data_IF_121798911125
#
_entry.id   IF_121798911125
#
_cell.length_a   1.000
_cell.length_b   1.000
_cell.length_c   1.000
_cell.angle_alpha   90.00
_cell.angle_beta   90.00
_cell.angle_gamma   90.00
#
_symmetry.space_group_name_H-M   'P 1'
#
loop_
_entity.id
_entity.type
_entity.pdbx_description
1 polymer ?
#
# COMPACT_ATOMS: atom_id res chain seq x y z
N UNK A 1 -24.07 -17.66 -10.10
CA UNK A 1 -24.09 -16.88 -9.27
C UNK A 1 -23.34 -15.37 -9.33
N UNK A 2 -23.89 -14.41 -9.56
CA UNK A 2 -23.22 -13.26 -10.02
C UNK A 2 -22.39 -12.59 -8.52
N UNK A 3 -21.34 -12.99 -8.47
CA UNK A 3 -20.43 -12.66 -7.69
C UNK A 3 -19.21 -11.63 -7.86
N UNK A 4 -19.06 -11.24 -7.04
CA UNK A 4 -17.89 -9.93 -7.29
C UNK A 4 -16.51 -10.04 -6.69
N UNK A 5 -15.65 -10.75 -7.20
CA UNK A 5 -14.28 -10.32 -6.18
C UNK A 5 -13.18 -8.83 -5.97
N UNK A 6 -13.50 -8.55 -4.84
CA UNK A 6 -12.44 -7.22 -4.58
C UNK A 6 -11.36 -8.12 -3.68
N UNK A 7 -10.22 -7.13 -4.35
CA UNK A 7 -8.73 -7.09 -4.34
C UNK A 7 -7.79 -5.64 -4.26
N UNK A 8 -6.98 -5.98 -3.70
CA UNK A 8 -6.20 -4.46 -3.50
C UNK A 8 -5.05 -4.52 -4.71
N UNK A 9 -4.95 -3.23 -5.08
CA UNK A 9 -3.81 -3.47 -6.23
C UNK A 9 -3.98 -4.10 -7.74
N UNK A 10 -3.07 -3.65 -8.17
CA UNK A 10 -3.14 -4.91 -10.05
C UNK A 10 -2.55 -5.87 -9.86
N UNK A 11 -1.50 -6.34 -9.49
CA UNK A 11 -0.86 -7.63 -9.20
C UNK A 11 -1.76 -8.46 -8.75
N UNK A 12 -3.00 -8.73 -8.28
CA UNK A 12 -3.63 -9.06 -7.35
C UNK A 12 -5.05 -9.55 -8.02
N UNK A 13 -5.36 -8.42 -9.19
CA UNK A 13 -6.39 -8.69 -9.62
C UNK A 13 -6.08 -9.48 -11.14
N UNK A 14 -4.71 -8.83 -11.46
CA UNK A 14 -4.52 -9.68 -12.83
C UNK A 14 -4.02 -11.46 -12.23
N UNK A 15 -3.24 -11.58 -11.18
CA UNK A 15 -3.59 -12.79 -10.43
C UNK A 15 -4.79 -13.46 -10.82
N UNK A 16 -5.74 -13.34 -9.98
CA UNK A 16 -7.19 -13.79 -10.13
C UNK A 16 -7.97 -13.51 -11.43
N UNK A 17 -7.91 -13.02 -12.74
CA UNK A 17 -8.04 -12.66 -13.91
C UNK A 17 -7.15 -14.03 -14.57
N UNK A 18 -6.15 -13.90 -14.45
CA UNK A 18 -5.52 -14.99 -14.88
C UNK A 18 -6.01 -16.68 -14.76
N UNK A 19 -6.25 -16.85 -13.29
CA UNK A 19 -7.11 -18.16 -12.38
C UNK A 19 -8.24 -18.47 -13.11
N UNK A 20 -8.90 -17.54 -12.94
CA UNK A 20 -10.29 -17.28 -13.33
C UNK A 20 -10.74 -17.49 -14.84
N UNK A 21 -9.50 -17.06 -16.09
CA UNK A 21 -9.31 -17.35 -17.56
C UNK A 21 -8.77 -18.57 -17.82
N UNK A 22 -8.47 -19.18 -16.78
CA UNK A 22 -7.80 -20.47 -17.12
C UNK A 22 -9.03 -21.86 -17.44
N UNK A 23 -9.76 -21.13 -16.57
CA UNK A 23 -11.05 -22.73 -16.19
C UNK A 23 -12.40 -21.84 -16.88
N UNK A 24 -11.96 -20.52 -17.99
CA UNK A 24 -12.68 -20.23 -18.85
C UNK A 24 -14.44 -19.71 -17.71
N UNK A 25 -14.06 -19.54 -16.62
CA UNK A 25 -15.06 -18.85 -15.63
C UNK A 25 -15.06 -17.55 -15.58
N UNK A 26 -16.22 -16.52 -15.68
CA UNK A 26 -16.16 -15.20 -15.93
C UNK A 26 -16.41 -14.59 -14.62
N UNK A 27 -15.54 -14.27 -14.21
CA UNK A 27 -15.98 -13.37 -12.40
C UNK A 27 -15.73 -12.22 -12.47
N UNK A 28 -16.14 -11.17 -12.14
CA UNK A 28 -15.95 -9.69 -11.47
C UNK A 28 -15.08 -9.79 -10.87
N UNK A 29 -14.10 -8.52 -10.96
CA UNK A 29 -13.08 -8.26 -10.31
C UNK A 29 -13.46 -7.06 -9.82
N UNK A 30 -13.54 -6.06 -8.77
CA UNK A 30 -13.27 -5.17 -7.73
C UNK A 30 -11.91 -4.57 -7.80
N UNK A 31 -11.28 -3.73 -8.48
CA UNK A 31 -9.66 -3.45 -7.78
C UNK A 31 -10.49 -2.45 -7.18
N UNK A 32 -9.65 -2.18 -5.61
CA UNK A 32 -9.38 -1.58 -5.15
C UNK A 32 -7.97 -0.97 -5.20
N UNK A 33 -7.70 0.57 -5.73
CA UNK A 33 -6.45 0.98 -6.48
C UNK A 33 -6.12 1.91 -5.37
N UNK A 34 -6.49 2.77 -4.43
CA UNK A 34 -6.03 2.90 -3.39
C UNK A 34 -5.65 2.51 -2.20
N UNK A 35 -4.77 2.79 -1.44
CA UNK A 35 -3.36 2.46 -0.46
C UNK A 35 -3.69 2.81 0.88
N UNK A 36 -4.89 2.77 1.24
CA UNK A 36 -5.37 3.30 2.45
C UNK A 36 -4.24 3.11 4.17
N UNK A 37 -3.56 2.13 3.96
CA UNK A 37 -2.57 2.27 5.20
C UNK A 37 -1.04 3.26 4.98
N UNK A 38 -1.65 4.50 4.08
CA UNK A 38 -0.80 5.51 4.32
C UNK A 38 -1.69 6.99 4.09
N UNK A 39 -1.15 7.94 4.54
CA UNK A 39 -1.87 9.21 4.34
C UNK A 39 -3.27 9.18 5.30
N UNK A 40 -3.74 10.67 4.97
CA UNK A 40 -5.02 10.94 5.88
C UNK A 40 -5.81 9.62 5.01
N UNK A 41 -7.34 9.71 6.28
CA UNK A 41 -8.30 9.43 6.05
C UNK A 41 -9.52 9.41 6.33
N UNK A 42 -9.54 10.76 6.90
CA UNK A 42 -10.50 11.66 7.33
C UNK A 42 -10.21 13.05 7.28
N UNK A 43 -10.92 14.43 6.53
CA UNK A 43 -10.86 15.74 6.64
C UNK A 43 -12.27 16.35 6.83
N UNK A 44 -12.06 17.21 7.96
CA UNK A 44 -13.37 18.14 8.08
C UNK A 44 -13.78 18.87 6.65
N UNK A 45 -13.03 19.28 5.89
CA UNK A 45 -13.09 20.27 4.90
C UNK A 45 -13.19 19.34 3.16
N UNK A 46 -12.57 18.16 3.23
CA UNK A 46 -12.62 17.67 1.85
C UNK A 46 -13.38 16.00 2.21
N UNK A 47 -14.53 15.58 1.10
CA UNK A 47 -15.10 14.60 0.87
C UNK A 47 -13.53 13.44 0.18
N UNK A 48 -13.74 12.46 1.18
CA UNK A 48 -13.26 11.06 0.74
C UNK A 48 -11.93 11.10 -0.15
N UNK A 49 -13.12 11.02 -1.08
CA UNK A 49 -11.92 10.75 -2.65
C UNK A 49 -10.96 11.83 -3.18
N UNK A 50 -11.52 13.26 -2.80
CA UNK A 50 -11.09 14.41 -2.74
C UNK A 50 -9.51 14.59 -1.99
N UNK A 51 -9.88 14.33 -1.05
CA UNK A 51 -9.17 14.04 0.17
C UNK A 51 -7.69 12.97 -0.74
N UNK A 52 -7.82 12.07 -0.86
CA UNK A 52 -7.17 10.86 -1.14
C UNK A 52 -6.88 11.31 -2.28
N UNK A 53 -7.47 11.84 -3.40
CA UNK A 53 -6.68 12.32 -4.51
C UNK A 53 -5.33 13.52 -4.24
N UNK A 54 -5.64 14.29 -3.30
CA UNK A 54 -4.94 15.31 -3.21
C UNK A 54 -3.33 14.70 -2.61
N UNK A 55 -4.05 13.50 -1.64
CA UNK A 55 -2.82 13.36 -0.72
C UNK A 55 -1.81 12.44 -1.97
N UNK A 56 -2.35 11.65 -3.16
CA UNK A 56 -1.69 10.98 -3.85
C UNK A 56 -1.57 11.91 -5.24
N UNK A 57 -1.82 13.31 -5.31
CA UNK A 57 -0.88 14.15 -5.86
C UNK A 57 0.00 14.51 -5.29
N UNK A 58 0.29 15.00 -4.04
CA UNK A 58 1.39 15.37 -3.29
C UNK A 58 2.67 14.23 -3.19
N UNK A 59 1.88 12.89 -3.18
CA UNK A 59 3.22 11.90 -3.39
C UNK A 59 3.57 11.68 -4.84
N UNK A 60 2.85 11.61 -5.70
CA UNK A 60 2.97 11.42 -7.20
C UNK A 60 4.39 12.56 -8.04
N UNK A 61 3.77 13.96 -7.43
CA UNK A 61 3.94 15.04 -8.55
C UNK A 61 3.27 15.16 -9.49
N UNK A 62 2.71 14.50 -9.31
CA UNK A 62 1.57 14.51 -10.91
C UNK A 62 0.15 15.41 -10.54
N UNK A 63 -0.19 16.82 -11.39
CA UNK A 63 -0.91 17.47 -11.47
C UNK A 63 -2.45 16.86 -11.42
N UNK A 64 -2.85 15.95 -11.78
CA UNK A 64 -4.07 14.94 -11.62
C UNK A 64 -4.07 13.63 -11.42
N UNK A 65 -4.65 13.12 -10.20
CA UNK A 65 -4.89 12.09 -9.38
C UNK A 65 -5.78 11.48 -9.28
N UNK A 66 -6.48 11.19 -10.05
CA UNK A 66 -8.49 10.47 -9.60
C UNK A 66 -8.27 9.47 -8.64
N UNK A 67 -9.16 9.22 -7.71
CA UNK A 67 -9.32 8.30 -6.91
C UNK A 67 -10.75 8.43 -6.71
N UNK A 68 -11.25 7.35 -6.86
CA UNK A 68 -12.76 7.11 -7.01
C UNK A 68 -13.11 5.74 -6.88
N UNK A 69 -12.49 4.70 -6.01
CA UNK A 69 -12.93 3.87 -4.98
C UNK A 69 -13.80 3.39 -4.24
N UNK A 70 -14.14 5.05 -3.73
CA UNK A 70 -15.21 4.39 -3.02
C UNK A 70 -16.93 4.94 -3.64
N UNK A 71 -16.98 5.81 -5.11
CA UNK A 71 -18.15 6.17 -5.38
C UNK A 71 -18.11 5.07 -6.31
N UNK A 72 -17.00 3.70 -7.01
CA UNK A 72 -17.42 2.62 -7.60
C UNK A 72 -17.95 1.63 -6.61
N UNK A 73 -17.37 1.69 -5.08
CA UNK A 73 -18.03 0.80 -4.18
C UNK A 73 -19.70 0.95 -3.71
N UNK A 74 -19.93 2.37 -3.95
CA UNK A 74 -21.36 2.53 -4.00
C UNK A 74 -22.15 2.13 -4.85
N UNK A 75 -21.31 2.27 -6.29
CA UNK A 75 -21.69 1.61 -7.38
C UNK A 75 -22.24 -0.14 -7.12
N UNK A 76 -21.26 -1.24 -7.00
CA UNK A 76 -21.78 -2.25 -6.33
C UNK A 76 -22.27 -2.03 -4.67
N UNK A 77 -22.36 -1.20 -4.09
CA UNK A 77 -23.17 -1.40 -2.84
C UNK A 77 -25.01 -1.27 -3.44
N UNK A 78 -25.26 -0.49 -4.76
CA UNK A 78 -26.43 -0.44 -5.29
C UNK A 78 -26.92 -1.39 -5.80
N UNK A 79 -25.81 -2.33 -6.74
CA UNK A 79 -26.13 -3.15 -7.81
C UNK A 79 -26.51 -4.40 -6.35
N UNK A 80 -25.45 -4.30 -5.28
CA UNK A 80 -25.99 -5.76 -4.30
C UNK A 80 -27.30 -5.35 -3.53
N UNK A 81 -28.05 -4.11 -3.97
CA UNK A 81 -28.93 -3.63 -3.56
C UNK A 81 -30.15 -3.85 -3.99
N UNK A 82 -30.02 -4.21 -5.37
CA UNK A 82 -30.89 -4.32 -6.56
C UNK A 82 -30.96 -5.93 -6.94
N UNK A 83 -30.42 -6.90 -6.21
CA UNK A 83 -29.70 -8.21 -6.61
C UNK A 83 -28.92 -8.45 -8.00
N UNK A 84 -28.76 -7.45 -8.57
CA UNK A 84 -27.42 -7.55 -9.49
C UNK A 84 -25.87 -8.21 -9.44
N UNK A 85 -26.00 -8.33 -8.03
CA UNK A 85 -24.71 -8.73 -7.64
C UNK A 85 -25.26 -9.39 -6.39
N UNK A 86 -24.72 -10.58 -6.28
CA UNK A 86 -25.71 -12.28 -5.24
C UNK A 86 -24.77 -11.46 -3.95
N UNK A 87 -23.42 -11.85 -4.04
CA UNK A 87 -22.22 -11.76 -3.00
C UNK A 87 -20.85 -10.85 -3.44
N UNK A 88 -20.54 -10.02 -2.73
CA UNK A 88 -18.95 -9.66 -2.42
C UNK A 88 -18.05 -10.78 -2.02
N UNK A 89 -16.87 -10.97 -2.24
CA UNK A 89 -15.98 -11.64 -2.01
C UNK A 89 -14.23 -10.51 -1.71
N UNK A 90 -13.85 -10.31 -0.68
CA UNK A 90 -12.77 -9.55 -0.50
C UNK A 90 -11.82 -10.50 -0.13
N UNK A 91 -10.76 -10.41 -0.90
CA UNK A 91 -9.29 -11.09 -0.56
C UNK A 91 -8.70 -10.72 0.24
N UNK A 92 -7.73 -11.44 1.40
CA UNK A 92 -6.64 -10.62 2.10
C UNK A 92 -6.04 -11.53 2.81
N UNK A 93 -4.25 -11.27 2.63
CA UNK A 93 -3.91 -11.91 3.54
C UNK A 93 -2.85 -11.56 4.50
N UNK A 94 -2.98 -10.74 5.08
CA UNK A 94 -3.17 -9.75 6.70
C UNK A 94 -2.23 -9.00 6.58
N UNK A 95 -1.49 -8.22 5.08
CA UNK A 95 -0.80 -7.11 4.89
C UNK A 95 -1.64 -6.07 5.30
N UNK A 96 -1.18 -4.24 6.03
CA UNK A 96 -1.85 -3.16 6.42
C UNK A 96 -2.18 -2.92 5.25
N UNK A 97 -2.36 -2.59 4.20
CA UNK A 97 -3.38 -2.21 3.17
C UNK A 97 -4.72 -3.05 3.47
N UNK A 98 -4.51 -4.32 2.86
CA UNK A 98 -5.74 -4.99 3.01
C UNK A 98 -6.59 -5.03 3.61
N UNK A 99 -5.95 -4.80 5.77
CA UNK A 99 -6.66 -4.34 6.30
C UNK A 99 -7.07 -3.38 6.69
N UNK A 100 -6.60 -2.68 6.04
CA UNK A 100 -7.27 -0.86 6.34
C UNK A 100 -8.40 -1.41 5.37
N UNK A 101 -8.02 -1.87 3.95
CA UNK A 101 -9.72 -1.87 3.21
C UNK A 101 -10.16 -3.13 3.84
N UNK A 102 -10.12 -3.93 4.39
CA UNK A 102 -11.16 -4.70 4.98
C UNK A 102 -11.85 -3.80 5.89
N UNK A 103 -11.61 -3.10 6.87
CA UNK A 103 -12.25 -2.33 8.06
C UNK A 103 -12.82 -1.35 7.04
N UNK A 104 -12.71 -0.55 6.16
CA UNK A 104 -13.34 0.06 5.06
C UNK A 104 -14.50 -0.50 4.37
N UNK A 105 -14.17 -1.46 3.62
CA UNK A 105 -15.03 -2.71 3.20
C UNK A 105 -16.50 -2.62 4.51
N UNK A 106 -16.08 -3.04 5.35
CA UNK A 106 -17.33 -3.43 6.20
C UNK A 106 -18.14 -1.90 6.81
N UNK A 107 -17.48 -0.56 6.59
CA UNK A 107 -18.04 0.42 7.18
C UNK A 107 -19.09 0.40 5.96
N UNK A 108 -18.90 0.47 4.75
CA UNK A 108 -19.72 1.22 3.65
C UNK A 108 -20.59 -0.19 3.07
N UNK A 109 -20.21 -1.20 3.44
CA UNK A 109 -21.23 -2.78 3.12
C UNK A 109 -22.03 -3.22 4.28
N UNK A 110 -21.98 -2.78 5.51
CA UNK A 110 -22.71 -2.86 6.78
C UNK A 110 -24.09 -3.11 6.25
N UNK A 111 -24.49 -2.75 5.55
CA UNK A 111 -26.08 -2.75 4.82
C UNK A 111 -26.21 -4.35 4.09
N UNK A 112 -25.51 -5.28 3.85
CA UNK A 112 -24.94 -6.40 3.35
C UNK A 112 -24.48 -7.59 3.85
N UNK A 113 -24.33 -7.26 5.22
CA UNK A 113 -23.47 -8.25 5.78
C UNK A 113 -23.69 -9.74 5.63
N UNK A 114 -24.92 -9.98 5.09
CA UNK A 114 -24.88 -11.40 4.78
C UNK A 114 -24.68 -11.64 3.20
N UNK A 115 -24.12 -11.05 2.50
CA UNK A 115 -24.20 -10.93 1.28
C UNK A 115 -22.29 -10.42 1.06
N UNK A 116 -21.48 -10.21 2.44
CA UNK A 116 -19.89 -9.87 2.21
C UNK A 116 -19.08 -11.18 2.46
N UNK A 117 -17.88 -11.61 1.75
CA UNK A 117 -17.55 -12.73 1.91
C UNK A 117 -16.12 -12.60 2.42
N UNK A 118 -15.33 -12.86 2.76
CA UNK A 118 -14.28 -13.19 3.19
C UNK A 118 -13.32 -14.95 2.15
N UNK A 119 -12.06 -14.25 1.95
CA UNK A 119 -11.20 -15.19 1.53
C UNK A 119 -9.86 -14.53 2.28
N UNK A 120 -9.56 -15.45 3.54
CA UNK A 120 -8.14 -14.99 3.68
C UNK A 120 -7.47 -15.94 3.80
N UNK A 121 -6.46 -15.80 3.00
CA UNK A 121 -4.88 -16.43 3.30
C UNK A 121 -3.94 -16.34 4.05
N UNK A 122 -3.89 -15.59 5.12
CA UNK A 122 -3.05 -15.48 6.04
C UNK A 122 -2.93 -16.29 6.82
N UNK A 123 -1.47 -16.92 7.34
CA UNK A 123 -1.20 -18.11 8.15
C UNK A 123 -1.22 -19.35 7.44
N UNK A 124 -1.97 -19.69 6.28
CA UNK A 124 -2.52 -20.85 5.74
C UNK A 124 -1.07 -20.97 4.37
N UNK A 125 -1.14 -22.39 4.97
CA UNK A 125 -0.12 -23.40 3.72
C UNK A 125 -0.19 -23.49 2.26
N UNK A 126 0.58 -23.12 1.49
CA UNK A 126 0.02 -23.70 0.15
C UNK A 126 1.16 -24.13 -0.58
N UNK A 127 1.02 -24.65 -1.37
CA UNK A 127 1.96 -25.50 -2.19
C UNK A 127 2.64 -25.26 -3.89
N UNK A 128 3.59 -24.20 -3.69
CA UNK A 128 4.05 -23.49 -4.96
C UNK A 128 4.41 -24.88 -6.18
N UNK A 129 4.44 -24.73 -7.23
CA UNK A 129 4.52 -25.46 -8.91
C UNK A 129 5.48 -26.79 -8.42
N UNK A 130 7.05 -26.68 -7.45
CA UNK A 130 7.77 -27.65 -7.34
C UNK A 130 7.09 -28.76 -6.10
N UNK A 131 6.00 -28.33 -5.71
CA UNK A 131 5.29 -28.93 -4.28
C UNK A 131 5.64 -28.80 -3.47
N UNK A 132 6.33 -27.66 -2.59
CA UNK A 132 6.91 -27.26 -1.24
C UNK A 132 6.13 -26.43 -1.15
N UNK A 133 5.98 -26.47 0.44
CA UNK A 133 4.94 -25.86 0.91
C UNK A 133 5.59 -24.36 1.51
N UNK A 134 4.98 -23.48 1.21
CA UNK A 134 5.28 -22.09 1.47
C UNK A 134 3.88 -21.35 2.10
N UNK A 135 4.04 -20.04 2.53
CA UNK A 135 3.00 -18.96 3.27
C UNK A 135 2.89 -17.84 2.42
N UNK A 136 2.31 -17.91 1.55
CA UNK A 136 1.94 -16.36 0.62
C UNK A 136 1.84 -14.90 1.37
N UNK A 137 2.12 -14.19 0.30
CA UNK A 137 2.51 -12.54 1.21
C UNK A 137 1.53 -11.76 0.55
N UNK A 138 0.65 -12.36 -0.30
CA UNK A 138 -0.07 -11.81 -0.86
C UNK A 138 -0.65 -13.25 -2.18
N UNK A 139 -2.10 -12.38 -2.78
CA UNK A 139 -2.88 -13.21 -3.34
C UNK A 139 -1.97 -13.02 -4.75
N UNK A 140 -1.39 -12.27 -5.24
CA UNK A 140 -0.01 -12.30 -6.31
C UNK A 140 1.39 -13.10 -6.30
N UNK A 141 1.31 -13.60 -4.84
CA UNK A 141 2.34 -15.21 -4.87
C UNK A 141 1.60 -16.53 -5.19
N UNK A 142 0.42 -16.24 -5.38
CA UNK A 142 -0.37 -17.47 -5.32
C UNK A 142 0.00 -18.24 -6.99
N UNK A 143 0.36 -19.78 -6.84
CA UNK A 143 0.35 -20.01 -8.44
C UNK A 143 -1.39 -20.17 -8.35
N UNK A 144 -1.52 -20.18 -10.07
CA UNK A 144 -3.16 -20.10 -10.87
C UNK A 144 -3.68 -21.72 -9.57
N UNK A 145 -2.97 -22.34 -9.64
CA UNK A 145 -3.84 -23.61 -9.41
C UNK A 145 -4.44 -23.61 -7.69
N UNK A 146 -3.40 -22.70 -6.92
CA UNK A 146 -4.02 -22.43 -5.69
C UNK A 146 -4.34 -21.24 -5.45
N UNK A 147 -5.04 -20.80 -6.31
CA UNK A 147 -5.69 -19.19 -6.54
C UNK A 147 -7.26 -20.36 -5.82
N UNK A 148 -7.42 -21.15 -7.21
CA UNK A 148 -8.98 -21.53 -7.66
C UNK A 148 -9.14 -22.22 -6.32
N UNK A 149 -8.23 -23.02 -5.59
CA UNK A 149 -8.53 -23.66 -4.14
C UNK A 149 -8.88 -22.68 -3.16
N UNK A 150 -7.83 -21.67 -3.56
CA UNK A 150 -8.45 -20.60 -2.31
C UNK A 150 -9.69 -20.03 -2.27
N UNK A 151 -10.74 -19.77 -3.78
CA UNK A 151 -11.78 -19.61 -3.66
C UNK A 151 -12.61 -20.14 -2.99
N UNK A 152 -12.48 -21.51 -2.56
CA UNK A 152 -13.57 -22.44 -1.95
C UNK A 152 -13.31 -22.15 -0.64
N UNK A 153 -11.79 -21.30 -0.12
CA UNK A 153 -12.10 -20.63 1.73
C UNK A 153 -12.71 -19.47 1.56
N UNK A 154 -13.62 -18.95 0.66
CA UNK A 154 -15.02 -17.96 0.90
C UNK A 154 -15.46 -18.61 1.96
N UNK A 155 -15.85 -17.35 2.63
CA UNK A 155 -17.10 -17.51 4.08
C UNK A 155 -17.40 -16.32 3.90
N UNK A 156 -18.72 -16.40 4.77
CA UNK A 156 -19.43 -15.10 4.91
C UNK A 156 -19.07 -14.06 6.44
N UNK A 157 -18.56 -13.25 6.52
CA UNK A 157 -18.41 -12.86 7.93
C UNK A 157 -19.51 -12.91 8.44
N UNK A 158 -18.97 -13.05 10.11
CA UNK A 158 -19.70 -13.40 10.85
C UNK A 158 -20.32 -12.57 11.48
N UNK A 159 -21.59 -12.49 12.06
CA UNK A 159 -21.77 -11.38 13.22
C UNK A 159 -20.95 -10.78 14.25
N UNK A 160 -20.22 -11.60 15.14
CA UNK A 160 -19.15 -11.39 15.79
C UNK A 160 -18.05 -10.39 15.07
N UNK A 161 -17.13 -11.02 13.85
CA UNK A 161 -16.57 -9.58 13.16
C UNK A 161 -16.72 -8.44 13.10
N UNK A 162 -18.35 -8.34 12.42
CA UNK A 162 -19.57 -7.43 12.09
C UNK A 162 -19.66 -6.05 13.08
N UNK A 163 -20.02 -6.79 14.58
CA UNK A 163 -19.87 -6.20 16.06
C UNK A 163 -18.44 -5.35 16.44
N UNK A 164 -16.82 -6.76 15.76
CA UNK A 164 -15.73 -6.52 16.76
C UNK A 164 -15.04 -5.21 15.60
N UNK A 165 -15.34 -5.43 13.99
CA UNK A 165 -13.76 -5.33 13.61
C UNK A 165 -14.68 -4.15 12.55
N UNK A 166 -15.93 -3.95 12.28
CA UNK A 166 -16.41 -2.53 12.11
C UNK A 166 -15.93 -1.14 12.71
N UNK A 167 -15.82 -1.46 14.13
CA UNK A 167 -15.16 0.35 14.89
C UNK A 167 -14.19 0.29 14.69
N UNK A 168 -12.95 -0.81 14.29
CA UNK A 168 -11.70 -0.70 13.90
C UNK A 168 -11.36 0.66 12.77
N UNK A 169 -12.42 1.06 11.26
CA UNK A 169 -12.42 1.50 10.78
C UNK A 169 -13.02 3.09 11.33
N UNK A 170 -13.84 3.25 12.30
CA UNK A 170 -13.60 4.94 13.16
C UNK A 170 -12.80 4.99 13.85
N UNK A 171 -11.98 3.63 14.53
CA UNK A 171 -10.84 4.43 15.49
C UNK A 171 -9.96 4.31 14.46
N UNK A 172 -8.89 3.94 13.17
CA UNK A 172 -7.77 4.28 12.08
C UNK A 172 -8.63 5.77 12.12
N UNK A 173 -9.44 6.61 11.24
CA UNK A 173 -9.93 7.84 10.16
C UNK A 173 -9.83 8.67 11.69
N UNK A 174 -9.60 8.49 13.33
CA UNK A 174 -9.67 9.19 14.41
C UNK A 174 -8.24 9.30 15.07
N UNK A 175 -7.57 8.41 14.76
CA UNK A 175 -5.94 8.60 14.68
C UNK A 175 -5.22 9.79 14.97
N UNK A 176 -5.06 10.27 15.67
CA UNK A 176 -4.24 11.61 15.65
C UNK A 176 -2.83 11.21 15.12
N UNK A 177 -1.95 12.63 14.48
CA UNK A 177 -0.81 12.21 14.30
C UNK A 177 0.09 10.85 13.30
N UNK A 178 -1.09 10.16 12.48
CA UNK A 178 -0.32 9.09 12.04
C UNK A 178 -0.42 9.17 10.40
N UNK A 179 0.52 9.05 9.88
CA UNK A 179 0.90 8.95 8.90
C UNK A 179 0.96 7.68 8.09
N UNK A 180 1.40 6.55 8.68
CA UNK A 180 1.46 5.00 8.10
C UNK A 180 0.43 3.93 9.23
N UNK A 181 -0.04 3.31 8.71
CA UNK A 181 -0.80 2.22 9.55
C UNK A 181 0.13 0.73 9.37
N UNK A 182 0.17 0.21 10.68
CA UNK A 182 1.12 -0.90 10.12
C UNK A 182 0.56 -1.70 10.57
N UNK A 183 0.52 -3.23 10.27
CA UNK A 183 0.19 -4.04 11.16
C UNK A 183 1.22 -5.12 12.37
N UNK A 184 0.31 -5.13 13.34
CA UNK A 184 1.09 -6.24 14.85
C UNK A 184 0.58 -7.50 14.71
N UNK A 185 -0.01 -8.20 13.43
CA UNK A 185 -0.95 -9.64 13.70
C UNK A 185 -2.02 -9.22 14.06
N UNK A 186 -2.31 -10.84 14.21
CA UNK A 186 -4.23 -10.43 14.59
C UNK A 186 -5.20 -9.82 13.93
N UNK A 187 -5.08 -9.00 12.76
CA UNK A 187 -5.86 -7.94 12.41
C UNK A 187 -5.68 -6.61 12.75
N UNK A 188 -4.56 -6.35 13.69
CA UNK A 188 -4.31 -5.06 14.86
C UNK A 188 -3.58 -4.26 13.63
N UNK A 189 -4.18 -3.26 13.78
CA UNK A 189 -3.66 -1.65 13.12
C UNK A 189 -2.92 -1.35 13.62
N UNK A 190 -2.09 -0.61 13.87
CA UNK A 190 -1.56 0.69 14.55
C UNK A 190 -0.68 1.85 13.82
N UNK A 191 -1.20 3.08 14.54
CA UNK A 191 -0.90 4.42 13.52
C UNK A 191 0.71 4.19 14.21
N UNK A 192 1.66 5.23 13.14
CA UNK A 192 2.51 5.33 13.03
C UNK A 192 2.61 6.95 12.42
N UNK A 193 4.04 7.73 12.54
CA UNK A 193 4.43 8.97 11.64
C UNK A 193 4.70 8.48 10.47
N UNK A 194 4.23 10.09 9.67
CA UNK A 194 4.79 9.83 8.04
C UNK A 194 5.61 9.35 7.56
N UNK A 195 6.91 9.64 8.24
CA UNK A 195 8.30 9.14 8.51
C UNK A 195 8.84 8.79 9.30
N UNK A 196 7.61 6.88 9.44
CA UNK A 196 8.40 6.11 10.24
C UNK A 196 9.51 5.05 9.94
N UNK A 197 9.48 5.51 8.31
CA UNK A 197 10.43 3.78 7.80
C UNK A 197 11.60 5.10 7.24
N UNK A 198 11.99 6.55 7.47
CA UNK A 198 12.59 7.53 6.90
C UNK A 198 14.28 6.99 7.17
N UNK A 199 14.20 6.30 8.97
CA UNK A 199 15.68 6.01 9.22
C UNK A 199 15.77 4.77 8.35
N UNK A 200 14.79 3.34 8.27
CA UNK A 200 15.39 2.50 7.25
C UNK A 200 15.70 2.74 5.98
N UNK A 201 14.95 3.24 5.60
CA UNK A 201 15.71 3.80 3.92
C UNK A 201 16.90 4.57 4.34
N UNK A 202 17.75 5.35 5.24
CA UNK A 202 19.07 5.92 5.43
C UNK A 202 19.66 4.94 5.71
N UNK A 203 19.66 3.87 6.44
CA UNK A 203 20.51 3.15 7.00
C UNK A 203 21.02 2.18 5.71
N UNK A 204 19.70 1.40 4.63
CA UNK A 204 20.27 1.20 3.53
C UNK A 204 20.74 2.25 2.42
N UNK A 205 20.69 3.70 2.46
CA UNK A 205 21.36 4.61 1.02
C UNK A 205 22.72 4.62 1.65
N UNK A 206 23.03 4.36 2.50
CA UNK A 206 24.76 4.40 3.28
C UNK A 206 25.49 5.53 2.18
N UNK A 207 26.85 5.64 1.97
CA UNK A 207 28.07 6.87 1.85
C UNK A 207 27.67 6.69 -0.05
N UNK A 208 27.55 5.53 -0.48
CA UNK A 208 27.60 5.49 -2.02
C UNK A 208 26.83 5.46 -2.81
N UNK A 209 26.61 5.99 -4.01
CA UNK A 209 25.86 5.76 -5.01
C UNK A 209 24.77 4.69 -5.61
N UNK A 210 24.06 4.37 -5.24
CA UNK A 210 22.74 3.00 -5.61
C UNK A 210 21.72 3.81 -6.39
N UNK A 211 20.98 2.75 -7.34
CA UNK A 211 19.81 2.51 -8.27
C UNK A 211 18.61 2.96 -6.83
N UNK A 212 18.12 4.15 -7.19
CA UNK A 212 16.59 4.24 -6.61
C UNK A 212 15.80 2.79 -6.51
N UNK A 213 15.78 2.06 -7.38
CA UNK A 213 14.63 1.15 -7.94
C UNK A 213 15.35 -0.40 -6.67
N UNK A 214 16.69 -0.18 -6.62
CA UNK A 214 17.23 -0.93 -6.18
C UNK A 214 17.24 -0.89 -4.09
N UNK A 215 17.33 0.30 -4.18
CA UNK A 215 16.93 0.61 -2.35
C UNK A 215 16.18 0.27 -2.24
N UNK A 216 14.66 0.84 -2.48
CA UNK A 216 13.43 0.73 -2.66
C UNK A 216 12.73 -0.89 -2.46
N UNK A 217 13.48 -1.77 -3.18
CA UNK A 217 12.99 -3.03 -3.17
C UNK A 217 13.61 -3.81 -2.01
N UNK A 218 14.89 -3.20 -1.69
CA UNK A 218 15.64 -4.11 -0.58
C UNK A 218 14.74 -3.30 0.27
N UNK A 219 14.16 -2.31 0.90
CA UNK A 219 13.42 -1.27 1.65
C UNK A 219 12.21 -2.27 2.20
N UNK A 220 11.32 -2.59 1.12
CA UNK A 220 10.30 -3.50 0.83
C UNK A 220 10.49 -4.89 1.18
N UNK A 221 11.45 -5.58 0.37
CA UNK A 221 11.57 -7.00 1.24
C UNK A 221 12.18 -7.10 2.41
N UNK A 222 13.35 -6.33 2.83
CA UNK A 222 13.82 -6.34 3.98
C UNK A 222 12.85 -6.07 5.44
N UNK A 223 11.87 -5.48 4.96
CA UNK A 223 11.30 -4.84 6.20
C UNK A 223 9.80 -4.54 6.10
N UNK A 224 9.20 -5.59 5.20
CA UNK A 224 8.12 -5.76 4.94
C UNK A 224 7.41 -4.83 4.52
N UNK A 225 7.41 -3.69 4.06
CA UNK A 225 6.47 -2.85 3.88
C UNK A 225 5.90 -2.48 2.18
N UNK A 226 4.59 -2.31 3.24
CA UNK A 226 3.24 -2.78 1.93
C UNK A 226 2.43 -1.00 1.74
N UNK A 227 3.27 -0.18 1.42
CA UNK A 227 2.97 1.46 0.81
C UNK A 227 3.27 1.51 -0.34
N UNK A 228 3.65 0.65 -1.29
CA UNK A 228 3.87 0.78 -2.59
C UNK A 228 5.07 1.67 -2.75
N UNK A 229 5.71 1.46 -3.95
CA UNK A 229 7.29 2.34 -4.39
C UNK A 229 6.64 3.76 -4.24
N UNK A 230 6.04 4.00 -4.96
CA UNK A 230 5.66 6.01 -5.15
C UNK A 230 5.44 6.57 -4.16
N UNK A 231 5.20 6.00 -2.67
CA UNK A 231 4.56 6.09 -1.53
C UNK A 231 6.42 6.59 -0.86
N UNK A 232 7.35 5.77 -0.79
CA UNK A 232 8.70 5.51 -0.32
C UNK A 232 9.52 6.40 -1.44
N UNK A 233 9.60 5.97 -2.33
CA UNK A 233 10.02 7.36 -3.31
C UNK A 233 10.00 8.75 -3.06
N UNK A 234 9.11 9.19 -2.56
CA UNK A 234 8.35 10.47 -1.76
C UNK A 234 8.86 10.66 -0.62
N UNK A 235 8.91 9.49 0.35
CA UNK A 235 9.83 9.51 1.43
C UNK A 235 11.18 9.86 1.25
N UNK A 236 11.77 9.91 0.37
CA UNK A 236 13.13 9.67 -0.34
C UNK A 236 13.62 10.85 -0.66
N UNK A 237 12.31 11.73 -1.17
CA UNK A 237 12.22 13.14 -1.80
C UNK A 237 12.29 14.35 -0.67
N UNK A 238 11.45 13.55 0.34
CA UNK A 238 10.83 15.06 1.83
C UNK A 238 12.64 14.75 2.22
N UNK A 239 13.58 13.43 2.26
CA UNK A 239 14.57 13.00 3.32
C UNK A 239 15.59 13.75 2.09
N UNK A 240 15.66 14.50 1.06
CA UNK A 240 16.20 14.96 -0.07
C UNK A 240 16.27 16.86 0.49
N UNK A 241 15.13 16.89 0.68
CA UNK A 241 14.62 18.39 1.02
C UNK A 241 15.65 18.60 2.09
N UNK A 242 15.50 17.62 3.50
CA UNK A 242 15.55 17.57 4.68
C UNK A 242 17.27 17.89 4.29
N UNK A 243 18.19 17.31 3.16
CA UNK A 243 19.61 17.70 3.29
C UNK A 243 19.75 16.28 4.19
N UNK A 244 19.11 14.63 4.12
CA UNK A 244 19.43 13.94 4.54
C UNK A 244 20.23 13.10 3.82
N UNK A 245 20.05 12.78 2.58
CA UNK A 245 20.32 12.40 1.40
C UNK A 245 20.33 13.27 -0.11
N UNK A 246 21.09 12.57 -1.07
CA UNK A 246 20.93 13.44 -2.05
C UNK A 246 20.54 12.36 -3.02
N UNK A 247 19.54 12.98 -3.95
CA UNK A 247 18.80 12.28 -4.85
C UNK A 247 18.67 12.94 -6.55
N UNK A 248 19.08 12.10 -7.05
CA UNK A 248 18.86 12.30 -8.42
C UNK A 248 17.50 11.36 -9.12
N UNK A 249 17.64 11.71 -10.31
CA UNK A 249 16.61 10.73 -11.10
C UNK A 249 16.53 9.44 -10.81
N UNK A 250 17.37 8.68 -10.66
CA UNK A 250 17.80 7.23 -11.09
C UNK A 250 19.05 6.92 -9.25
N UNK A 251 19.65 7.81 -8.77
CA UNK A 251 20.75 7.64 -8.04
C UNK A 251 20.34 8.08 -6.73
N UNK A 252 20.42 7.46 -5.44
CA UNK A 252 20.52 7.51 -3.71
C UNK A 252 21.56 7.80 -3.26
N UNK A 253 22.23 8.98 -1.86
CA UNK A 253 22.72 8.31 -1.56
C UNK A 253 22.82 9.24 -0.50
N UNK A 254 23.61 9.10 0.74
CA UNK A 254 23.99 9.77 2.11
C UNK A 254 24.08 11.28 1.56
N UNK A 255 23.68 11.70 2.46
CA UNK A 255 24.03 13.69 1.99
C UNK A 255 25.49 13.74 2.43
N UNK A 256 26.72 14.29 2.04
CA UNK A 256 27.84 14.50 2.05
C UNK A 256 27.86 16.49 2.73
N UNK A 257 27.86 17.23 3.91
CA UNK A 257 28.49 18.19 3.79
C UNK A 257 29.94 18.66 3.25
N UNK A 258 29.73 19.51 2.18
CA UNK A 258 30.92 20.24 1.98
C UNK A 258 32.18 19.59 1.44
N UNK A 259 32.37 19.61 -0.31
CA UNK A 259 33.18 19.58 -0.94
C UNK A 259 33.22 21.09 -1.77
N UNK A 260 33.38 22.12 -1.12
CA UNK A 260 33.76 23.67 -2.06
C UNK A 260 33.11 24.41 -1.40
N UNK A 261 33.46 25.05 -0.55
CA UNK A 261 33.71 26.53 0.04
C UNK A 261 34.31 26.94 1.29
N UNK A 262 35.97 26.19 0.86
CA UNK A 262 36.82 27.01 1.70
C UNK A 262 38.38 26.62 1.02
N UNK A 263 38.02 27.10 -0.11
CA UNK A 263 38.96 27.09 -1.12
C UNK A 263 39.50 28.47 -1.61
N UNK A 264 39.40 29.47 -1.27
CA UNK A 264 40.21 31.08 -1.56
C UNK A 264 40.37 32.07 -0.75
N UNK A 265 40.66 31.58 0.60
CA UNK A 265 40.93 32.87 1.62
C UNK A 265 42.28 32.84 1.87
N UNK A 266 43.46 32.30 1.03
CA UNK A 266 44.98 32.93 1.58
C UNK A 266 45.38 32.90 -0.01
N UNK A 267 44.62 34.19 -0.85
CA UNK A 267 46.30 34.97 -2.06
C UNK A 267 46.90 35.36 -0.65
N UNK A 268 48.12 34.80 -0.59
CA UNK A 268 49.35 35.39 -0.06
C UNK A 268 50.06 36.40 -1.00
N UNK A 269 49.91 37.74 -0.90
CA UNK A 269 50.77 38.70 -1.51
C UNK A 269 52.09 38.33 -1.50
N UNK A 270 52.75 37.86 -2.49
CA UNK A 270 54.19 37.70 -2.37
C UNK A 270 55.01 39.09 -3.05
N UNK A 271 55.44 39.99 -2.79
CA UNK A 271 56.19 41.33 -3.59
C UNK A 271 57.44 40.59 -4.16
N UNK A 272 57.38 40.05 -4.97
CA UNK A 272 58.96 40.08 -6.16
C UNK A 272 59.43 41.74 -6.79
N UNK A 273 60.07 42.08 -5.81
CA UNK A 273 61.39 43.11 -5.93
C UNK A 273 62.91 42.59 -6.08
N UNK A 274 63.31 43.50 -6.88
CA UNK A 274 65.04 43.24 -7.40
C UNK A 274 65.45 42.03 -8.52
N UNK A 275 65.62 42.66 -9.80
CA UNK A 275 66.29 41.77 -10.41
C UNK A 275 66.30 42.84 -11.84
#
# INVERSE_FOLDING_TARGET
>A
MNRVHIVVGDHAAETLKTAFDSIEQSEAIFVVKDVFNVGPLRSEALPFSLLRAGFWQEVSGTEQVEVNDLERLMELSTQLTNGEVEQVCFWMSGIPAELCTYFWLLHFLKKHSGKFYIINISGLPFIDDEGKLFYPEGIASLPLRQVLKAVKLARVVTPSEWETDIDEWKRIIHESETGIRISTGAKQIVGKPIDFYDKNLLDLAGNNNQKVSKLIGNAIQKYKIFTGDTFLIWRLKQLAEAQKLTLSKDSVKLYVSGAGDEADLFQTDNPTDNG
#
